data_IF_809684038263
#
_entry.id   IF_809684038263
#
_cell.length_a   1.000
_cell.length_b   1.000
_cell.length_c   1.000
_cell.angle_alpha   90.00
_cell.angle_beta   90.00
_cell.angle_gamma   90.00
#
_symmetry.space_group_name_H-M   'P 1'
#
loop_
_entity.id
_entity.type
_entity.pdbx_description
1 polymer ?
#
# COMPACT_ATOMS: atom_id res chain seq x y z
N UNK A 1 22.01 35.02 17.19
CA UNK A 1 20.58 33.88 17.00
C UNK A 1 19.56 34.10 16.30
N UNK A 2 19.13 34.48 14.93
CA UNK A 2 17.91 34.71 14.39
C UNK A 2 16.60 33.44 14.40
N UNK A 3 15.57 33.80 14.42
CA UNK A 3 14.23 33.62 14.94
C UNK A 3 14.05 32.72 14.11
N UNK A 4 14.61 32.24 12.79
CA UNK A 4 14.60 31.41 11.74
C UNK A 4 16.02 30.14 12.09
N UNK A 5 16.81 30.32 12.36
CA UNK A 5 17.77 29.71 13.55
C UNK A 5 17.03 28.69 14.59
N UNK A 6 16.66 29.61 15.48
CA UNK A 6 15.91 28.87 16.60
C UNK A 6 14.49 27.79 15.86
N UNK A 7 13.94 28.13 14.99
CA UNK A 7 13.48 27.02 14.55
C UNK A 7 13.72 25.72 13.21
N UNK A 8 14.84 26.15 12.90
CA UNK A 8 15.13 25.24 11.99
C UNK A 8 15.91 24.30 13.18
N UNK A 9 16.53 24.81 14.14
CA UNK A 9 17.17 23.94 15.09
C UNK A 9 16.34 22.84 16.31
N UNK A 10 15.20 23.48 16.39
CA UNK A 10 13.60 22.70 17.15
C UNK A 10 13.00 21.86 16.35
N UNK A 11 13.25 22.45 14.96
CA UNK A 11 12.95 21.22 13.78
C UNK A 11 13.59 19.44 13.81
N UNK A 12 15.31 20.23 13.74
CA UNK A 12 15.62 19.25 13.76
C UNK A 12 15.99 18.44 15.14
N UNK A 13 15.75 18.59 16.23
CA UNK A 13 15.76 18.24 17.15
C UNK A 13 15.01 17.36 17.27
N UNK A 14 13.58 17.75 17.14
CA UNK A 14 12.48 16.80 16.93
C UNK A 14 12.35 15.84 15.66
N UNK A 15 12.89 15.86 14.67
CA UNK A 15 12.98 14.82 13.87
C UNK A 15 14.11 13.98 14.41
N UNK A 16 15.46 13.81 15.09
CA UNK A 16 16.38 13.26 15.77
C UNK A 16 15.29 12.57 16.89
N UNK A 17 14.55 13.09 17.88
CA UNK A 17 14.12 12.58 18.66
C UNK A 17 13.05 11.10 17.77
N UNK A 18 12.17 11.60 16.67
CA UNK A 18 11.10 11.03 16.96
C UNK A 18 12.04 10.00 15.84
N UNK A 19 13.47 9.54 15.41
CA UNK A 19 13.64 8.61 14.31
C UNK A 19 14.70 7.61 15.58
N UNK A 20 14.92 8.33 16.47
CA UNK A 20 15.85 7.51 17.67
C UNK A 20 14.65 6.56 17.79
N UNK A 21 13.22 7.22 18.73
CA UNK A 21 12.21 6.83 18.97
C UNK A 21 11.69 5.03 18.04
N UNK A 22 11.46 5.67 16.85
CA UNK A 22 11.66 4.53 15.83
C UNK A 22 12.48 3.24 16.24
N UNK A 23 13.45 3.66 15.88
CA UNK A 23 14.97 2.78 15.86
C UNK A 23 14.77 2.19 17.17
N UNK A 24 14.57 2.50 18.45
CA UNK A 24 14.70 2.14 19.74
C UNK A 24 13.71 0.81 19.46
N UNK A 25 12.00 1.60 18.92
CA UNK A 25 10.88 0.39 18.36
C UNK A 25 10.95 -0.63 18.12
N UNK A 26 11.37 -0.70 16.92
CA UNK A 26 12.00 -1.56 15.63
C UNK A 26 13.21 -2.70 16.83
N UNK A 27 13.85 -1.75 17.60
CA UNK A 27 14.84 -2.98 17.89
C UNK A 27 13.81 -3.87 19.08
N UNK A 28 13.31 -3.23 19.95
CA UNK A 28 12.61 -4.10 20.95
C UNK A 28 11.71 -5.06 20.23
N UNK A 29 11.11 -4.88 19.15
CA UNK A 29 9.71 -5.84 18.16
C UNK A 29 11.08 -6.42 17.69
N UNK A 30 12.36 -6.60 17.68
CA UNK A 30 12.94 -7.82 16.57
C UNK A 30 13.49 -8.59 18.16
N UNK A 31 13.73 -8.11 19.45
CA UNK A 31 14.01 -8.61 20.60
C UNK A 31 12.76 -9.61 20.91
N UNK A 32 11.37 -9.13 20.79
CA UNK A 32 10.72 -9.91 21.44
C UNK A 32 9.68 -11.02 20.55
N UNK A 33 10.09 -10.92 19.09
CA UNK A 33 9.90 -11.94 18.08
C UNK A 33 10.94 -13.24 18.43
N UNK A 34 10.50 -14.16 18.72
CA UNK A 34 10.68 -15.89 18.72
C UNK A 34 11.44 -15.75 17.88
N UNK A 35 12.61 -16.37 17.19
CA UNK A 35 13.22 -15.50 15.90
C UNK A 35 13.04 -16.72 14.83
N UNK A 36 11.98 -17.38 14.88
CA UNK A 36 11.37 -17.93 13.86
C UNK A 36 9.77 -17.37 12.80
N UNK A 37 9.54 -16.00 13.03
CA UNK A 37 8.40 -15.24 12.67
C UNK A 37 8.84 -14.07 12.63
N UNK A 38 9.59 -13.29 11.53
CA UNK A 38 9.78 -11.74 11.02
C UNK A 38 8.09 -11.49 10.09
N UNK A 39 7.88 -10.62 11.03
CA UNK A 39 6.46 -10.31 11.17
C UNK A 39 6.50 -9.31 9.47
N UNK A 40 5.58 -9.52 8.93
CA UNK A 40 5.44 -8.86 7.10
C UNK A 40 5.01 -7.69 7.33
N UNK A 41 4.81 -7.27 8.45
CA UNK A 41 4.02 -5.58 8.31
C UNK A 41 4.46 -5.45 10.08
N UNK A 42 5.03 -4.18 10.29
CA UNK A 42 5.26 -4.00 11.55
C UNK A 42 4.62 -2.32 11.96
N UNK A 43 3.55 -2.35 13.07
CA UNK A 43 2.74 -1.42 13.62
C UNK A 43 4.15 -0.14 14.43
N UNK A 44 4.47 0.79 14.62
CA UNK A 44 4.66 2.03 15.56
C UNK A 44 3.68 3.07 15.79
N UNK A 45 3.24 2.99 16.86
CA UNK A 45 2.64 4.39 17.64
C UNK A 45 3.30 5.61 17.76
N UNK A 46 3.23 6.23 16.54
CA UNK A 46 3.55 7.98 16.97
C UNK A 46 2.43 8.51 17.72
N UNK A 47 1.66 8.62 18.32
CA UNK A 47 1.28 9.13 19.03
C UNK A 47 1.42 10.47 19.81
N UNK A 48 2.73 10.22 20.61
CA UNK A 48 3.58 11.24 21.16
C UNK A 48 4.15 12.48 20.50
N UNK A 49 3.97 12.34 19.28
CA UNK A 49 4.83 13.20 18.53
C UNK A 49 3.87 13.91 17.17
N UNK A 50 4.17 15.05 17.22
CA UNK A 50 3.49 15.83 15.93
C UNK A 50 3.92 15.48 14.60
N UNK A 51 2.87 14.91 14.25
CA UNK A 51 2.95 14.82 12.58
C UNK A 51 2.02 15.70 11.35
N UNK A 52 2.00 16.79 11.86
CA UNK A 52 1.31 17.63 11.09
C UNK A 52 2.48 18.47 10.40
N UNK A 53 3.62 18.18 10.55
CA UNK A 53 4.71 18.80 9.92
C UNK A 53 5.83 17.69 8.84
N UNK A 54 5.18 18.69 7.40
CA UNK A 54 5.17 17.37 6.50
C UNK A 54 6.74 17.03 6.29
N UNK A 55 8.40 17.48 6.68
CA UNK A 55 9.25 17.50 6.66
C UNK A 55 9.63 16.16 7.54
N UNK A 56 8.76 16.01 8.59
CA UNK A 56 9.00 15.02 9.19
C UNK A 56 7.94 13.77 9.10
N UNK A 57 6.90 14.19 7.98
CA UNK A 57 6.75 12.78 7.48
C UNK A 57 7.48 12.46 6.26
N UNK A 58 8.31 13.34 5.22
CA UNK A 58 9.07 13.09 4.34
C UNK A 58 10.52 12.29 5.01
N UNK A 59 11.07 12.89 6.05
CA UNK A 59 12.22 12.06 6.52
C UNK A 59 11.90 10.83 6.88
N UNK A 60 10.29 10.40 7.46
CA UNK A 60 9.92 9.03 8.26
C UNK A 60 10.43 8.34 6.81
N UNK A 61 9.14 8.63 5.60
CA UNK A 61 9.25 7.69 4.38
C UNK A 61 10.56 7.42 3.96
N UNK A 62 11.39 8.65 3.53
CA UNK A 62 13.01 8.53 3.42
C UNK A 62 13.76 7.25 3.60
N UNK A 63 13.15 7.12 4.95
CA UNK A 63 14.33 6.77 5.82
C UNK A 63 13.57 5.16 5.59
N UNK A 64 12.43 4.94 5.73
CA UNK A 64 11.67 3.78 5.96
C UNK A 64 10.70 3.20 5.04
N UNK A 65 10.24 3.53 4.29
CA UNK A 65 9.79 3.21 3.00
C UNK A 65 8.19 3.05 3.74
N UNK A 66 7.90 4.10 5.02
CA UNK A 66 6.86 3.39 5.26
C UNK A 66 5.21 4.78 5.32
N UNK A 67 4.08 3.89 5.46
CA UNK A 67 3.38 4.29 5.98
C UNK A 67 2.78 5.05 7.00
N UNK A 68 2.05 6.16 7.03
CA UNK A 68 1.56 7.10 7.69
C UNK A 68 0.10 7.10 7.85
N UNK A 69 -0.95 6.57 8.61
CA UNK A 69 -1.61 6.54 8.84
C UNK A 69 -2.35 7.01 10.33
N UNK A 70 -3.07 8.70 10.21
CA UNK A 70 -3.51 8.73 11.40
C UNK A 70 -2.08 9.26 12.56
N UNK A 71 -1.67 8.64 13.69
CA UNK A 71 -0.52 8.05 14.57
C UNK A 71 0.42 7.17 14.19
N UNK A 72 -0.23 6.28 13.86
CA UNK A 72 0.43 4.85 13.39
C UNK A 72 1.34 5.23 11.99
N UNK A 73 2.59 4.38 12.07
CA UNK A 73 3.67 4.04 11.42
C UNK A 73 3.20 2.82 10.99
N UNK A 74 3.40 1.93 9.56
CA UNK A 74 3.65 0.96 9.05
C UNK A 74 5.21 1.02 8.20
N UNK A 75 5.32 0.05 8.45
CA UNK A 75 6.54 -1.07 7.88
C UNK A 75 6.14 -2.02 7.05
N UNK A 76 6.47 -2.10 5.83
CA UNK A 76 6.29 -3.07 5.39
C UNK A 76 7.61 -4.00 4.63
N UNK A 77 7.56 -5.52 5.15
CA UNK A 77 8.88 -6.21 4.81
C UNK A 77 8.51 -6.90 4.03
N UNK A 78 8.48 -6.49 2.89
CA UNK A 78 8.12 -7.46 1.38
C UNK A 78 9.24 -8.49 1.43
N UNK A 79 9.02 -9.58 0.96
CA UNK A 79 9.86 -10.50 0.47
C UNK A 79 10.09 -10.63 -1.61
N UNK A 80 11.24 -10.72 -1.79
CA UNK A 80 11.13 -11.13 -3.24
C UNK A 80 10.54 -11.56 -4.15
N UNK A 81 9.67 -12.54 -3.49
CA UNK A 81 8.46 -12.85 -4.31
C UNK A 81 7.27 -12.20 -4.18
N UNK A 82 6.86 -11.81 -2.90
CA UNK A 82 6.03 -10.69 -3.18
C UNK A 82 6.64 -9.22 -3.94
N UNK A 83 7.65 -8.69 -3.98
CA UNK A 83 7.84 -8.01 -5.20
C UNK A 83 7.88 -8.07 -6.24
N UNK A 84 8.05 -9.06 -6.60
CA UNK A 84 8.54 -9.56 -7.92
C UNK A 84 7.07 -9.82 -8.50
N UNK A 85 6.03 -10.15 -7.32
CA UNK A 85 4.58 -10.22 -8.01
C UNK A 85 4.25 -8.50 -8.17
N UNK A 86 4.57 -7.50 -7.81
CA UNK A 86 4.06 -6.16 -7.65
C UNK A 86 4.38 -5.61 -8.83
N UNK A 87 5.87 -5.74 -9.50
CA UNK A 87 6.74 -5.81 -10.91
C UNK A 87 5.86 -6.39 -11.65
N UNK A 88 5.29 -7.13 -11.91
CA UNK A 88 5.11 -8.40 -13.13
C UNK A 88 3.00 -7.80 -13.11
N UNK A 89 2.67 -7.64 -12.42
CA UNK A 89 1.33 -6.75 -12.33
C UNK A 89 1.16 -4.93 -12.85
N UNK A 90 2.33 -4.36 -12.15
CA UNK A 90 2.65 -2.62 -13.02
C UNK A 90 2.93 -3.07 -14.37
N UNK A 91 3.93 -3.77 -14.80
CA UNK A 91 3.95 -3.40 -16.38
C UNK A 91 2.79 -4.60 -16.67
N UNK A 92 2.00 -5.39 -16.57
CA UNK A 92 0.42 -5.72 -17.30
C UNK A 92 -0.36 -4.81 -17.12
N UNK A 93 -0.27 -3.68 -16.23
CA UNK A 93 -1.13 -2.49 -16.29
C UNK A 93 -0.93 -1.53 -16.99
N UNK A 94 0.75 -1.09 -16.95
CA UNK A 94 1.28 -0.60 -18.34
C UNK A 94 1.52 -0.86 -19.71
N UNK A 95 1.24 -2.25 -19.83
CA UNK A 95 1.28 -2.75 -21.63
C UNK A 95 -0.25 -2.65 -21.66
N UNK A 96 -1.22 -2.74 -20.83
CA UNK A 96 -2.76 -2.36 -21.12
C UNK A 96 -2.92 -1.74 -21.09
N UNK A 97 -2.94 -0.45 -21.05
CA UNK A 97 -2.90 1.42 -21.13
C UNK A 97 -1.73 2.09 -20.77
N UNK A 98 -0.26 2.33 -21.83
CA UNK A 98 0.21 3.44 -21.65
C UNK A 98 0.28 4.70 -21.55
N UNK A 99 -0.80 5.13 -21.26
CA UNK A 99 -1.19 6.32 -20.95
C UNK A 99 -1.90 6.91 -19.44
N UNK A 100 -1.79 5.01 -18.82
CA UNK A 100 -1.64 5.38 -17.45
C UNK A 100 -0.80 5.36 -16.49
N UNK A 101 -0.40 6.29 -15.47
CA UNK A 101 0.71 6.01 -14.41
C UNK A 101 0.71 4.94 -13.66
N UNK A 102 1.53 4.44 -13.68
CA UNK A 102 1.86 2.88 -12.76
C UNK A 102 3.23 3.16 -12.36
N UNK A 103 2.78 2.41 -11.17
CA UNK A 103 4.31 2.84 -9.76
C UNK A 103 3.90 0.94 -9.10
N UNK A 104 5.33 0.41 -8.70
CA UNK A 104 5.31 -0.61 -7.70
C UNK A 104 5.60 -0.07 -6.38
N UNK A 105 4.96 0.46 -5.41
CA UNK A 105 5.34 1.00 -4.50
C UNK A 105 5.14 2.39 -4.12
N UNK A 106 4.40 3.28 -5.19
CA UNK A 106 4.40 4.83 -5.33
C UNK A 106 3.80 5.57 -4.14
N UNK A 107 4.05 6.47 -3.67
CA UNK A 107 3.66 6.94 -2.21
C UNK A 107 2.08 7.94 -2.63
N UNK A 108 1.10 7.86 -2.03
CA UNK A 108 0.28 8.77 -2.04
C UNK A 108 -0.48 9.03 -1.25
N UNK A 109 -0.88 10.64 -0.82
CA UNK A 109 -1.61 11.12 0.33
C UNK A 109 -2.47 11.79 0.16
N UNK A 110 -3.52 11.66 1.59
CA UNK A 110 -4.79 11.60 1.36
C UNK A 110 -4.83 13.25 1.96
N UNK A 111 -6.20 14.13 1.67
CA UNK A 111 -6.32 15.40 2.27
C UNK A 111 -6.36 15.55 3.88
N UNK A 112 -6.38 14.54 4.15
CA UNK A 112 -6.53 14.57 6.27
C UNK A 112 -4.80 13.85 6.27
N UNK A 113 -4.26 13.92 5.45
CA UNK A 113 -2.41 13.74 5.38
C UNK A 113 -2.32 12.02 5.31
N UNK A 114 -3.06 11.27 5.79
CA UNK A 114 -2.51 10.27 5.99
C UNK A 114 -2.13 9.55 4.56
N UNK A 115 -0.50 9.10 4.56
CA UNK A 115 0.29 8.35 3.64
C UNK A 115 0.39 6.96 3.60
N UNK A 116 -0.24 6.75 2.56
CA UNK A 116 -0.35 4.96 1.68
C UNK A 116 0.55 4.96 0.84
N UNK A 117 1.45 3.19 0.70
CA UNK A 117 2.39 2.89 -0.03
C UNK A 117 1.62 1.44 -1.07
N UNK A 118 0.23 1.70 -1.65
CA UNK A 118 0.09 0.69 -2.34
C UNK A 118 1.03 -0.19 -2.72
N UNK A 119 1.34 -1.41 -2.50
CA UNK A 119 1.71 -2.65 -3.59
C UNK A 119 2.21 -2.30 -4.81
N UNK A 120 1.09 -1.61 -5.35
CA UNK A 120 0.56 -1.46 -6.95
C UNK A 120 -0.43 0.07 -7.01
N UNK A 121 -0.02 0.90 -7.44
CA UNK A 121 -0.78 2.24 -7.80
C UNK A 121 -0.74 2.31 -9.12
N UNK A 122 -2.03 2.80 -9.91
CA UNK A 122 -2.72 2.93 -10.97
C UNK A 122 -3.28 4.51 -11.23
N UNK A 123 -2.40 5.37 -11.79
CA UNK A 123 -3.75 6.77 -12.03
C UNK A 123 -4.08 6.52 -13.58
N UNK A 124 -5.02 6.75 -13.77
CA UNK A 124 -6.20 7.08 -15.27
C UNK A 124 -5.38 8.49 -15.58
N UNK A 125 -5.46 9.25 -14.71
CA UNK A 125 -4.55 10.75 -14.80
C UNK A 125 -3.66 10.70 -14.51
N UNK A 126 -2.58 11.07 -15.20
CA UNK A 126 -0.75 11.24 -14.43
C UNK A 126 -0.94 12.20 -13.66
N UNK A 127 -0.11 11.85 -12.23
CA UNK A 127 -0.02 12.71 -11.04
C UNK A 127 1.33 14.02 -12.04
N UNK A 128 0.75 14.84 -11.48
CA UNK A 128 1.89 16.49 -11.91
C UNK A 128 3.73 15.77 -11.25
N UNK A 129 4.77 16.53 -12.38
CA UNK A 129 5.89 16.08 -11.72
C UNK A 129 5.94 16.65 -10.35
N UNK A 130 5.34 17.56 -10.01
CA UNK A 130 5.63 18.08 -8.19
C UNK A 130 5.34 16.90 -7.55
N UNK A 131 3.91 16.41 -7.88
CA UNK A 131 3.51 15.29 -6.56
C UNK A 131 4.21 13.91 -6.98
N UNK A 132 4.63 13.78 -7.88
CA UNK A 132 5.53 12.85 -8.29
C UNK A 132 7.01 12.73 -7.37
N UNK A 133 7.46 13.75 -7.61
CA UNK A 133 8.78 14.39 -6.76
C UNK A 133 8.58 14.67 -5.40
N UNK A 134 7.54 15.19 -4.64
CA UNK A 134 7.44 15.42 -3.32
C UNK A 134 5.86 14.78 -3.24
N UNK A 135 5.51 13.38 -3.47
CA UNK A 135 4.28 13.29 -3.19
C UNK A 135 3.40 13.72 -1.32
N UNK A 136 3.95 13.93 -0.10
CA UNK A 136 3.60 14.24 0.92
C UNK A 136 3.63 15.66 0.85
N UNK A 137 4.59 16.13 0.61
CA UNK A 137 4.66 17.93 0.60
C UNK A 137 3.02 18.51 -0.61
N UNK A 138 3.41 17.76 -2.44
CA UNK A 138 2.27 18.59 -3.20
C UNK A 138 1.13 17.76 -3.10
N UNK A 139 0.47 16.66 -2.05
CA UNK A 139 -0.85 16.02 -1.78
C UNK A 139 -0.52 15.42 -3.34
N UNK A 140 0.02 14.05 -3.60
CA UNK A 140 -0.40 13.38 -4.47
C UNK A 140 -1.24 12.38 -4.30
N UNK A 141 -2.21 12.54 -5.72
CA UNK A 141 -3.77 11.98 -5.77
C UNK A 141 -3.55 10.23 -5.41
N UNK A 142 -4.48 9.89 -4.57
CA UNK A 142 -4.53 8.23 -4.63
C UNK A 142 -5.21 7.69 -6.30
N UNK A 143 -4.45 6.38 -6.36
CA UNK A 143 -4.45 6.19 -7.31
C UNK A 143 -5.86 5.16 -7.19
N UNK A 144 -6.31 5.44 -8.76
CA UNK A 144 -7.71 4.66 -9.36
C UNK A 144 -7.76 3.52 -8.99
N UNK A 145 -6.70 2.59 -9.10
CA UNK A 145 -6.56 1.26 -9.05
C UNK A 145 -5.55 1.44 -7.47
N UNK A 146 -5.41 0.89 -6.50
CA UNK A 146 -4.72 0.29 -5.60
C UNK A 146 -5.05 -1.23 -5.43
N UNK A 147 -3.77 -1.95 -5.39
CA UNK A 147 -3.59 -3.37 -5.32
C UNK A 147 -2.34 -3.36 -3.95
N UNK A 148 -2.90 -4.49 -3.38
CA UNK A 148 -2.40 -5.04 -2.00
C UNK A 148 -2.10 -6.69 -2.41
N UNK A 149 -1.02 -6.94 -1.86
CA UNK A 149 -0.64 -8.72 -2.01
C UNK A 149 0.02 -8.69 -0.73
N UNK A 150 -0.71 -9.68 -0.10
CA UNK A 150 -0.32 -10.21 1.27
C UNK A 150 -0.64 -12.06 1.49
N UNK A 151 0.23 -12.19 2.29
CA UNK A 151 0.34 -13.38 2.63
C UNK A 151 -1.06 -13.86 3.18
N UNK A 152 -1.59 -14.80 3.21
CA UNK A 152 -3.18 -15.32 4.26
C UNK A 152 -2.72 -15.16 5.85
N UNK A 153 -1.93 -14.56 6.44
CA UNK A 153 -0.97 -14.29 7.62
C UNK A 153 -1.36 -12.95 8.15
N UNK A 154 -1.38 -13.12 9.95
CA UNK A 154 -1.16 -11.94 10.68
C UNK A 154 -0.25 -11.33 11.03
N UNK A 155 0.38 -10.22 10.81
CA UNK A 155 -0.52 -8.79 10.65
C UNK A 155 -0.13 -8.69 9.04
N UNK A 156 -0.18 -8.88 8.31
CA UNK A 156 -0.02 -8.59 6.91
C UNK A 156 -1.48 -8.44 6.23
N UNK A 157 -2.63 -9.48 5.90
CA UNK A 157 -3.91 -9.65 5.76
C UNK A 157 -4.60 -8.57 6.68
N UNK A 158 -4.43 -8.16 7.60
CA UNK A 158 -4.73 -7.20 8.46
C UNK A 158 -4.89 -5.98 8.00
N UNK A 159 -3.60 -5.77 7.87
CA UNK A 159 -3.10 -4.44 7.55
C UNK A 159 -3.72 -4.09 5.90
N UNK A 160 -3.46 -5.01 5.05
CA UNK A 160 -4.43 -4.55 4.23
C UNK A 160 -5.72 -4.94 3.89
N UNK A 161 -6.30 -5.09 4.83
CA UNK A 161 -7.84 -4.90 4.75
C UNK A 161 -8.63 -3.71 5.08
N UNK A 162 -7.51 -3.22 5.81
CA UNK A 162 -8.12 -2.12 6.78
C UNK A 162 -7.33 -1.00 5.75
N UNK A 163 -6.46 -0.82 5.24
CA UNK A 163 -5.98 -0.24 4.07
C UNK A 163 -7.23 0.22 2.95
N UNK A 164 -7.53 -1.23 2.45
CA UNK A 164 -8.54 -0.63 1.97
C UNK A 164 -10.13 -0.37 2.40
N UNK A 165 -10.44 -0.52 3.66
CA UNK A 165 -11.99 0.14 4.09
C UNK A 165 -11.61 1.43 3.84
N UNK A 166 -10.28 2.42 4.68
CA UNK A 166 -10.30 3.42 4.66
C UNK A 166 -10.22 4.20 3.24
N UNK A 167 -10.37 3.76 2.47
CA UNK A 167 -9.91 3.90 0.77
C UNK A 167 -11.24 4.06 -0.44
N UNK A 168 -12.39 3.76 0.57
CA UNK A 168 -13.71 4.14 -0.92
C UNK A 168 -14.64 5.62 -0.56
N UNK A 169 -13.14 6.27 -1.85
CA UNK A 169 -14.07 7.61 -2.30
C UNK A 169 -14.98 7.70 -2.81
N UNK A 170 -15.59 6.71 -3.97
CA UNK A 170 -16.57 6.65 -4.67
C UNK A 170 -17.81 5.56 -4.92
N UNK A 171 -18.56 5.63 -4.60
CA UNK A 171 -19.84 4.64 -4.69
C UNK A 171 -20.66 4.74 -6.15
N UNK A 172 -20.62 3.85 -7.54
CA UNK A 172 -21.63 4.07 -8.28
C UNK A 172 -21.46 4.10 -9.45
N UNK A 173 -20.31 3.32 -10.22
CA UNK A 173 -20.48 2.61 -11.60
C UNK A 173 -20.81 1.52 -12.16
N UNK A 174 -21.64 0.80 -12.90
CA UNK A 174 -21.96 -0.20 -13.44
C UNK A 174 -21.31 -0.62 -13.94
N UNK A 175 -21.26 -2.22 -13.70
CA UNK A 175 -21.29 -3.42 -14.31
C UNK A 175 -21.73 -4.94 -14.32
N UNK A 176 -21.51 -5.64 -14.95
CA UNK A 176 -21.92 -6.90 -15.34
C UNK A 176 -21.12 -8.24 -15.06
N UNK A 177 -21.89 -9.88 -14.45
CA UNK A 177 -20.17 -10.47 -14.10
C UNK A 177 -20.22 -11.49 -15.01
N UNK A 178 -19.41 -12.29 -15.03
CA UNK A 178 -18.86 -13.56 -15.39
C UNK A 178 -19.14 -14.39 -13.67
N UNK A 179 -19.77 -15.76 -13.87
CA UNK A 179 -20.29 -16.52 -13.08
C UNK A 179 -19.15 -16.60 -12.03
N UNK A 180 -18.96 -16.70 -10.95
CA UNK A 180 -18.78 -16.60 -9.33
C UNK A 180 -18.61 -17.82 -9.13
N UNK A 181 -17.46 -17.99 -8.35
CA UNK A 181 -17.26 -19.12 -7.75
C UNK A 181 -18.58 -19.69 -6.45
N UNK A 182 -19.13 -20.84 -7.06
CA UNK A 182 -20.26 -21.19 -5.76
C UNK A 182 -20.42 -20.93 -4.87
N UNK A 183 -19.59 -20.09 -3.57
CA UNK A 183 -20.14 -20.16 -2.68
C UNK A 183 -19.39 -19.18 -2.47
N UNK A 184 -19.53 -17.86 -2.71
CA UNK A 184 -19.38 -16.70 -2.32
C UNK A 184 -19.27 -15.88 -0.10
N UNK A 185 -19.56 -17.15 0.52
CA UNK A 185 -19.44 -16.86 1.31
C UNK A 185 -18.34 -17.92 2.78
N UNK A 186 -17.38 -18.66 1.39
CA UNK A 186 -16.58 -19.35 2.25
C UNK A 186 -15.13 -18.64 1.77
N UNK A 187 -14.02 -17.55 2.76
CA UNK A 187 -13.08 -17.42 2.63
C UNK A 187 -12.37 -18.81 1.88
N UNK A 188 -11.75 -18.58 0.87
CA UNK A 188 -10.84 -19.43 0.20
C UNK A 188 -9.81 -19.69 1.11
N UNK A 189 -9.54 -20.55 1.60
CA UNK A 189 -8.59 -21.61 2.84
C UNK A 189 -7.21 -21.50 1.91
N UNK A 190 -7.21 -21.68 0.70
CA UNK A 190 -5.98 -21.67 -0.28
C UNK A 190 -5.87 -20.82 -1.20
N UNK A 191 -4.55 -20.18 -1.06
CA UNK A 191 -4.04 -19.26 -1.82
C UNK A 191 -3.35 -19.40 -2.82
N UNK A 192 -3.18 -19.02 -4.17
CA UNK A 192 -3.71 -17.29 -4.66
C UNK A 192 -5.34 -17.16 -4.51
N UNK A 193 -5.46 -16.41 -4.47
CA UNK A 193 -6.96 -16.02 -4.34
C UNK A 193 -6.61 -14.15 -4.44
N UNK A 194 -7.86 -13.30 -5.42
CA UNK A 194 -7.68 -11.87 -5.60
C UNK A 194 -9.13 -11.79 -4.90
N UNK A 195 -9.15 -10.40 -4.26
CA UNK A 195 -10.27 -9.99 -3.84
C UNK A 195 -10.35 -8.19 -3.90
N UNK A 196 -11.77 -8.23 -5.15
CA UNK A 196 -12.09 -6.80 -5.71
C UNK A 196 -13.08 -6.66 -5.08
N UNK A 197 -13.43 -5.30 -4.32
CA UNK A 197 -14.57 -4.46 -4.19
C UNK A 197 -15.20 -3.92 -5.55
N UNK A 198 -16.86 -4.46 -5.32
CA UNK A 198 -17.40 -4.41 -6.82
C UNK A 198 -18.72 -3.38 -5.95
N UNK A 199 -19.20 -2.94 -7.41
CA UNK A 199 -19.80 -1.40 -7.07
C UNK A 199 -20.75 -1.54 -5.82
N UNK A 200 -21.21 -2.36 -5.10
CA UNK A 200 -21.95 -2.15 -3.65
C UNK A 200 -20.59 -2.55 -2.66
N UNK A 201 -19.76 -2.22 -2.99
CA UNK A 201 -18.35 -2.26 -1.37
C UNK A 201 -18.55 -3.91 -1.04
N UNK A 202 -19.14 -4.28 -1.59
CA UNK A 202 -19.21 -5.93 -1.07
C UNK A 202 -17.66 -6.79 -2.04
N UNK A 203 -16.82 -7.39 -0.62
CA UNK A 203 -15.76 -7.90 -1.77
C UNK A 203 -16.12 -9.27 -2.51
N UNK A 204 -15.61 -9.89 -3.30
CA UNK A 204 -15.95 -10.30 -4.37
C UNK A 204 -14.51 -11.40 -4.10
N UNK A 205 -14.68 -12.65 -4.18
CA UNK A 205 -13.55 -13.48 -4.25
C UNK A 205 -13.48 -14.20 -5.80
N UNK A 206 -12.08 -14.93 -5.79
CA UNK A 206 -11.68 -15.48 -6.75
C UNK A 206 -10.46 -16.33 -6.70
N UNK A 207 -10.76 -17.43 -6.74
CA UNK A 207 -9.27 -18.75 -7.04
C UNK A 207 -8.58 -18.21 -8.10
N UNK A 208 -7.24 -18.00 -8.13
CA UNK A 208 -6.42 -17.24 -9.37
C UNK A 208 -6.17 -19.12 -9.82
N UNK A 209 -6.75 -19.77 -11.04
CA UNK A 209 -6.14 -21.12 -11.52
C UNK A 209 -5.54 -20.43 -12.83
N UNK A 210 -4.64 -21.62 -13.54
CA UNK A 210 -4.22 -21.16 -14.96
C UNK A 210 -4.81 -21.04 -16.15
N UNK A 211 -4.63 -19.87 -16.26
CA UNK A 211 -4.87 -19.98 -18.24
C UNK A 211 -6.62 -18.95 -16.99
N UNK A 212 -6.62 -18.28 -16.59
CA UNK A 212 -8.07 -17.30 -15.85
C UNK A 212 -7.46 -16.71 -15.65
N UNK A 213 -8.09 -15.24 -16.00
CA UNK A 213 -8.06 -13.77 -15.95
C UNK A 213 -9.65 -13.16 -15.42
N UNK A 214 -9.18 -12.31 -14.31
CA UNK A 214 -10.16 -11.05 -14.08
C UNK A 214 -10.34 -9.86 -15.68
N UNK A 215 -11.67 -8.96 -15.63
CA UNK A 215 -11.72 -7.69 -16.11
C UNK A 215 -12.29 -7.03 -15.13
N UNK A 216 -11.29 -6.35 -15.06
CA UNK A 216 -11.40 -5.14 -14.09
C UNK A 216 -12.66 -3.82 -14.76
N UNK A 217 -12.96 -2.68 -13.92
CA UNK A 217 -13.88 -1.55 -14.76
C UNK A 217 -12.96 -1.38 -15.82
N UNK A 218 -11.91 -0.71 -15.21
CA UNK A 218 -10.99 -0.51 -15.54
C UNK A 218 -10.81 -0.60 -17.04
N UNK A 219 -11.26 -1.85 -17.62
CA UNK A 219 -11.08 -2.21 -18.56
C UNK A 219 -9.61 -3.33 -18.74
N UNK A 220 -9.15 -3.09 -17.68
CA UNK A 220 -7.59 -4.13 -17.59
C UNK A 220 -8.42 -5.32 -17.11
N UNK A 221 -7.64 -6.23 -18.21
CA UNK A 221 -7.55 -7.68 -17.75
C UNK A 221 -6.23 -8.48 -17.46
N UNK A 222 -6.50 -8.68 -16.13
CA UNK A 222 -5.26 -9.15 -15.11
C UNK A 222 -5.55 -11.00 -15.38
N UNK A 223 -4.77 -11.31 -16.26
CA UNK A 223 -4.15 -12.56 -16.04
C UNK A 223 -3.60 -13.30 -14.84
N UNK A 224 -4.46 -14.66 -14.65
CA UNK A 224 -3.57 -14.59 -13.39
C UNK A 224 -2.10 -15.91 -13.92
N UNK A 225 -1.76 -15.77 -14.66
CA UNK A 225 -0.72 -16.33 -15.38
C UNK A 225 0.43 -15.89 -14.60
N UNK A 226 0.11 -14.28 -14.88
CA UNK A 226 1.15 -13.15 -13.76
C UNK A 226 1.72 -13.33 -12.69
N UNK A 227 0.46 -13.64 -11.84
CA UNK A 227 0.67 -14.40 -10.30
C UNK A 227 1.75 -15.65 -10.04
N UNK A 228 0.62 -16.50 -10.99
CA UNK A 228 1.07 -17.89 -10.57
C UNK A 228 2.69 -18.10 -10.94
N UNK A 229 2.78 -17.53 -12.72
CA UNK A 229 3.86 -18.19 -12.73
C UNK A 229 5.28 -17.38 -11.87
N UNK A 230 5.15 -16.32 -11.06
CA UNK A 230 6.22 -16.00 -10.09
C UNK A 230 6.05 -17.38 -8.94
N UNK A 231 5.11 -17.29 -8.51
CA UNK A 231 4.82 -18.12 -7.56
C UNK A 231 5.19 -19.92 -7.19
N UNK A 232 5.35 -20.33 -8.98
CA UNK A 232 5.54 -21.53 -9.77
C UNK A 232 7.06 -21.99 -9.70
N UNK A 233 8.30 -20.69 -9.43
CA UNK A 233 9.42 -20.84 -9.84
C UNK A 233 10.37 -21.11 -8.63
#
# INVERSE_FOLDING_TARGET
MSIRDIRETRQFSMINQILTYIEESLKNLKKNEMQDEMQDVVMIDLSAYDLDNDDVREMIHVKYEAEIIGKNMFIKYDGILKQRIHRKLANSAEAHNPNWDVDANGMCVLENRDSFLPDVGIWFQMPTKAERVNPIKERCPLPDVWIEVFYNRDPDRIHALDNIALQNPNPGIATTPVTPSTNQNIRTTRAPYIIHWNVNSVPVYYKMNWNQHIVLRCGWVLDFNIVLNVLAM
#
